data_IF_814970849978
#
_entry.id   IF_814970849978
#
_cell.length_a   1.000
_cell.length_b   1.000
_cell.length_c   1.000
_cell.angle_alpha   90.00
_cell.angle_beta   90.00
_cell.angle_gamma   90.00
#
_symmetry.space_group_name_H-M   'P 1'
#
loop_
_entity.id
_entity.type
_entity.pdbx_description
1 polymer ?
#
# COMPACT_ATOMS: atom_id res chain seq x y z
N UNK A 1 -25.36 -14.65 -7.02
CA UNK A 1 -24.65 -13.68 -8.34
C UNK A 1 -23.58 -12.44 -7.85
N UNK A 2 -24.75 -11.72 -7.09
CA UNK A 2 -23.95 -10.39 -6.47
C UNK A 2 -22.79 -10.83 -5.65
N UNK A 3 -22.93 -11.82 -4.72
CA UNK A 3 -21.42 -12.55 -4.21
C UNK A 3 -20.49 -12.79 -4.72
N UNK A 4 -20.47 -12.79 -6.31
CA UNK A 4 -18.94 -12.88 -7.11
C UNK A 4 -18.38 -12.03 -7.34
N UNK A 5 -19.60 -10.87 -7.64
CA UNK A 5 -19.01 -9.36 -7.86
C UNK A 5 -18.22 -8.61 -6.96
N UNK A 6 -18.78 -9.22 -5.76
CA UNK A 6 -18.10 -8.62 -4.24
C UNK A 6 -16.78 -8.88 -4.23
N UNK A 7 -16.72 -9.90 -4.39
CA UNK A 7 -15.32 -11.16 -4.46
C UNK A 7 -14.69 -10.45 -5.65
N UNK A 8 -14.62 -10.08 -6.64
CA UNK A 8 -14.15 -10.03 -7.76
C UNK A 8 -13.71 -8.48 -7.47
N UNK A 9 -14.20 -7.66 -6.97
CA UNK A 9 -13.80 -5.87 -6.26
C UNK A 9 -13.17 -6.47 -5.17
N UNK A 10 -12.90 -7.42 -4.09
CA UNK A 10 -12.45 -7.08 -3.63
C UNK A 10 -11.14 -7.42 -3.63
N UNK A 11 -10.59 -8.85 -4.29
CA UNK A 11 -9.75 -9.24 -4.66
C UNK A 11 -8.54 -7.90 -5.77
N UNK A 12 -9.37 -7.60 -6.57
CA UNK A 12 -8.99 -6.30 -7.30
C UNK A 12 -8.41 -5.16 -6.11
N UNK A 13 -9.19 -4.82 -4.76
CA UNK A 13 -8.71 -3.99 -4.33
C UNK A 13 -7.51 -4.65 -3.39
N UNK A 14 -7.35 -5.94 -3.33
CA UNK A 14 -6.41 -6.38 -2.16
C UNK A 14 -4.86 -6.06 -3.33
N UNK A 15 -5.09 -6.30 -4.65
CA UNK A 15 -4.04 -6.75 -5.09
C UNK A 15 -3.75 -5.44 -5.30
N UNK A 16 -4.54 -4.55 -5.68
CA UNK A 16 -3.87 -2.72 -5.73
C UNK A 16 -2.68 -2.32 -4.68
N UNK A 17 -3.67 -2.65 -3.30
CA UNK A 17 -3.18 -2.18 -1.91
C UNK A 17 -1.38 -2.92 -1.74
N UNK A 18 -1.43 -4.22 -2.02
CA UNK A 18 -0.32 -5.38 -2.48
C UNK A 18 0.94 -4.57 -3.53
N UNK A 19 0.10 -3.68 -4.40
CA UNK A 19 1.02 -3.32 -5.52
C UNK A 19 1.70 -1.79 -4.62
N UNK A 20 0.90 -1.37 -4.12
CA UNK A 20 1.26 0.15 -3.45
C UNK A 20 2.25 -0.58 -2.55
N UNK A 21 2.13 -1.35 -1.67
CA UNK A 21 2.75 -1.50 -0.61
C UNK A 21 4.02 -2.30 -1.32
N UNK A 22 4.24 -2.45 -2.04
CA UNK A 22 5.77 -3.13 -2.58
C UNK A 22 6.08 -1.75 -3.52
N UNK A 23 5.21 -0.64 -3.99
CA UNK A 23 6.26 0.04 -4.30
C UNK A 23 6.99 1.45 -3.49
N UNK A 24 5.67 1.29 -2.27
CA UNK A 24 5.91 1.97 -1.35
C UNK A 24 7.48 1.80 -0.58
N UNK A 25 7.94 0.39 -0.35
CA UNK A 25 8.98 0.12 0.39
C UNK A 25 10.15 0.51 -1.30
N UNK A 26 10.24 0.31 -2.28
CA UNK A 26 10.64 0.96 -2.84
C UNK A 26 11.34 2.61 -3.03
N UNK A 27 10.19 3.13 -2.69
CA UNK A 27 10.45 4.27 -2.47
C UNK A 27 10.68 5.08 -1.36
N UNK A 28 10.63 4.41 0.07
CA UNK A 28 11.13 4.70 1.00
C UNK A 28 12.15 3.84 0.80
N UNK A 29 12.88 3.68 0.50
CA UNK A 29 14.15 3.30 0.13
C UNK A 29 15.28 4.40 -0.54
N UNK A 30 14.86 4.91 -1.17
CA UNK A 30 15.13 5.93 -2.24
C UNK A 30 15.28 6.75 -1.18
N UNK A 31 13.75 7.57 -0.75
CA UNK A 31 13.60 8.33 0.44
C UNK A 31 14.99 8.57 1.35
N UNK A 32 15.06 7.00 1.83
CA UNK A 32 16.62 6.87 2.53
C UNK A 32 17.64 7.32 2.24
N UNK A 33 17.96 6.57 1.08
CA UNK A 33 19.08 6.77 0.18
C UNK A 33 19.59 8.47 0.40
N UNK A 34 18.87 9.20 -0.27
CA UNK A 34 18.63 10.47 -0.22
C UNK A 34 18.77 11.36 0.84
N UNK A 35 18.26 10.79 2.02
CA UNK A 35 18.08 11.85 3.34
C UNK A 35 17.22 12.49 3.13
N UNK A 36 15.93 11.88 2.18
CA UNK A 36 14.89 13.03 2.29
C UNK A 36 13.75 12.87 3.33
N UNK A 37 13.98 13.48 4.67
CA UNK A 37 13.28 13.22 5.59
C UNK A 37 11.90 12.53 5.67
N UNK A 38 11.33 14.57 4.53
CA UNK A 38 9.85 14.73 4.75
C UNK A 38 9.49 13.83 3.47
N UNK A 39 9.80 12.84 2.91
CA UNK A 39 9.55 12.27 1.95
C UNK A 39 9.01 11.09 2.79
N UNK A 40 10.34 10.22 3.65
CA UNK A 40 10.18 9.45 4.24
C UNK A 40 8.72 9.16 5.33
N UNK A 41 8.63 10.78 5.93
CA UNK A 41 7.77 10.54 6.97
C UNK A 41 5.97 10.32 6.05
N UNK A 42 6.14 10.93 4.76
CA UNK A 42 5.06 10.88 3.79
C UNK A 42 4.80 9.09 3.77
N UNK A 43 5.47 8.86 2.97
CA UNK A 43 5.74 7.47 2.75
C UNK A 43 5.25 6.38 3.49
N UNK A 44 6.19 6.59 4.72
CA UNK A 44 5.83 5.68 5.78
C UNK A 44 4.46 5.58 6.40
N UNK A 45 4.05 7.03 6.31
CA UNK A 45 2.34 7.39 6.69
C UNK A 45 1.76 6.42 5.94
N UNK A 46 1.79 6.56 4.90
CA UNK A 46 1.02 6.27 3.90
C UNK A 46 1.40 4.09 3.59
N UNK A 47 2.17 3.95 3.88
CA UNK A 47 2.79 2.46 4.14
C UNK A 47 1.85 1.91 5.39
N UNK A 48 1.82 2.64 6.38
CA UNK A 48 0.82 2.62 7.61
C UNK A 48 -0.67 2.22 7.13
N UNK A 49 -0.76 2.72 6.31
CA UNK A 49 -2.59 3.06 6.11
C UNK A 49 -2.43 2.09 5.05
N UNK A 50 -1.55 1.66 4.04
CA UNK A 50 -1.73 0.37 3.19
C UNK A 50 -2.00 -1.04 4.06
N UNK A 51 -1.01 -1.26 4.57
CA UNK A 51 -0.90 -2.19 5.52
C UNK A 51 -1.84 -2.05 6.60
N UNK A 52 -2.62 -1.53 7.21
CA UNK A 52 -3.98 -1.55 8.09
C UNK A 52 -4.81 -2.03 7.11
N UNK A 53 -4.97 -1.30 6.10
CA UNK A 53 -6.13 -2.09 4.73
C UNK A 53 -5.98 -3.88 5.12
N UNK A 54 -4.65 -3.80 4.61
CA UNK A 54 -4.61 -5.24 3.79
C UNK A 54 -4.80 -6.40 5.06
N UNK A 55 -4.50 -5.90 6.43
CA UNK A 55 -4.88 -7.03 7.43
C UNK A 55 -6.79 -6.68 7.42
N UNK A 56 -7.42 -5.63 6.97
CA UNK A 56 -8.40 -5.75 7.40
C UNK A 56 -9.50 -6.36 6.74
N UNK A 57 -8.88 -7.07 5.31
CA UNK A 57 -8.92 -7.80 3.79
C UNK A 57 -8.20 -9.48 4.58
#
# INVERSE_FOLDING_TARGET
MTEQVENALHTLAHRQLERRQRELRTLIAEADRRGDQEMLRKLTAEKLQVDRKLREH
#
